data_IF_481256072919
#
_entry.id   IF_481256072919
#
_cell.length_a   1.000
_cell.length_b   1.000
_cell.length_c   1.000
_cell.angle_alpha   90.00
_cell.angle_beta   90.00
_cell.angle_gamma   90.00
#
_symmetry.space_group_name_H-M   'P 1'
#
loop_
_entity.id
_entity.type
_entity.pdbx_description
1 polymer ?
#
# COMPACT_ATOMS: atom_id res chain seq x y z
N UNK A 1 -53.87 1.79 60.82
CA UNK A 1 -53.12 2.67 59.31
C UNK A 1 -53.23 1.61 58.62
N UNK A 2 -52.97 1.95 57.24
CA UNK A 2 -52.14 1.77 56.10
C UNK A 2 -51.42 0.42 55.80
N UNK A 3 -51.40 -0.81 54.80
CA UNK A 3 -51.73 -0.19 53.52
C UNK A 3 -51.32 -1.94 52.99
N UNK A 4 -52.08 -2.08 51.60
CA UNK A 4 -51.89 -2.81 50.89
C UNK A 4 -50.57 -2.76 49.97
N UNK A 5 -49.91 -4.24 49.37
CA UNK A 5 -49.06 -4.51 47.92
C UNK A 5 -48.02 -3.68 47.75
N UNK A 6 -47.02 -4.15 47.37
CA UNK A 6 -46.93 -5.16 46.37
C UNK A 6 -45.69 -6.05 46.30
N UNK A 7 -45.44 -7.42 45.43
CA UNK A 7 -45.76 -7.64 44.02
C UNK A 7 -44.06 -7.74 43.77
N UNK A 8 -43.71 -8.85 43.59
CA UNK A 8 -42.19 -8.34 42.19
C UNK A 8 -42.21 -9.84 41.46
N UNK A 9 -42.56 -8.61 40.21
CA UNK A 9 -42.45 -9.66 38.91
C UNK A 9 -41.62 -10.54 38.62
N UNK A 10 -42.08 -11.21 37.45
CA UNK A 10 -41.58 -12.12 36.46
C UNK A 10 -40.63 -11.24 36.06
N UNK A 11 -39.48 -10.90 35.65
CA UNK A 11 -39.08 -11.12 34.45
C UNK A 11 -38.00 -12.28 33.47
N UNK A 12 -38.99 -12.33 32.79
CA UNK A 12 -38.45 -13.12 31.29
C UNK A 12 -37.07 -12.29 30.90
N UNK A 13 -36.15 -13.26 30.59
CA UNK A 13 -35.47 -12.62 29.75
C UNK A 13 -34.80 -14.09 29.20
N UNK A 14 -36.01 -14.09 28.19
CA UNK A 14 -35.58 -15.39 26.82
C UNK A 14 -33.94 -14.65 26.18
N UNK A 15 -32.77 -15.65 26.56
CA UNK A 15 -31.57 -15.15 26.06
C UNK A 15 -32.03 -15.16 24.40
N UNK A 16 -31.26 -13.97 23.88
CA UNK A 16 -31.66 -14.26 22.49
C UNK A 16 -30.84 -14.99 21.95
N UNK A 17 -30.66 -15.99 20.92
CA UNK A 17 -29.85 -16.77 20.35
C UNK A 17 -28.45 -15.99 19.11
N UNK A 18 -27.41 -16.34 20.11
CA UNK A 18 -26.21 -15.49 19.49
C UNK A 18 -26.61 -16.17 17.98
N UNK A 19 -26.20 -15.03 17.09
CA UNK A 19 -26.44 -14.86 15.79
C UNK A 19 -25.01 -15.92 15.11
N UNK A 20 -24.95 -17.16 14.72
CA UNK A 20 -24.55 -18.26 14.89
C UNK A 20 -23.91 -17.66 12.64
N UNK A 21 -22.79 -16.88 12.49
CA UNK A 21 -22.41 -16.79 11.67
C UNK A 21 -21.99 -17.83 10.84
N UNK A 22 -22.06 -18.18 9.82
CA UNK A 22 -22.85 -19.88 9.55
C UNK A 22 -21.28 -19.90 8.27
N UNK A 23 -20.36 -19.00 8.98
CA UNK A 23 -18.89 -19.29 8.10
C UNK A 23 -18.82 -19.13 7.15
N UNK A 24 -20.01 -18.76 6.04
CA UNK A 24 -20.38 -18.22 4.71
C UNK A 24 -19.99 -16.77 4.75
N UNK A 25 -20.03 -15.85 5.36
CA UNK A 25 -20.35 -14.65 5.55
C UNK A 25 -19.20 -14.38 5.80
N UNK A 26 -17.60 -15.12 6.69
CA UNK A 26 -17.18 -15.05 6.78
C UNK A 26 -16.10 -15.17 5.47
N UNK A 27 -16.34 -16.00 4.71
CA UNK A 27 -15.46 -16.36 3.03
C UNK A 27 -15.87 -15.42 2.32
N UNK A 28 -16.74 -15.06 1.95
CA UNK A 28 -17.10 -13.73 1.40
C UNK A 28 -17.31 -12.31 1.73
N UNK A 29 -16.48 -12.04 2.72
CA UNK A 29 -16.04 -10.55 3.61
C UNK A 29 -14.79 -10.35 3.20
N UNK A 30 -14.16 -11.29 3.45
CA UNK A 30 -12.61 -11.67 3.75
C UNK A 30 -12.36 -11.24 2.48
N UNK A 31 -12.23 -11.17 1.12
CA UNK A 31 -11.59 -10.53 -0.05
C UNK A 31 -11.71 -8.80 -0.06
N UNK A 32 -13.12 -8.51 0.02
CA UNK A 32 -13.37 -7.08 0.46
C UNK A 32 -12.60 -6.52 1.58
N UNK A 33 -12.54 -7.22 2.55
CA UNK A 33 -11.83 -6.62 3.93
C UNK A 33 -10.52 -6.21 3.47
N UNK A 34 -9.66 -7.59 2.96
CA UNK A 34 -8.18 -7.42 2.15
C UNK A 34 -7.93 -6.25 1.29
N UNK A 35 -8.75 -5.74 0.49
CA UNK A 35 -9.02 -4.78 -0.49
C UNK A 35 -9.07 -3.38 0.01
N UNK A 36 -10.00 -3.45 0.92
CA UNK A 36 -10.04 -2.04 1.84
C UNK A 36 -9.13 -1.69 2.73
N UNK A 37 -7.99 -2.95 3.67
CA UNK A 37 -7.17 -2.49 3.63
C UNK A 37 -5.92 -1.96 3.29
N UNK A 38 -5.57 -2.64 1.82
CA UNK A 38 -4.55 -2.46 1.12
C UNK A 38 -4.89 -0.83 0.71
N UNK A 39 -6.25 -0.32 0.55
CA UNK A 39 -6.22 0.55 -0.28
C UNK A 39 -6.03 1.94 0.66
N UNK A 40 -6.41 1.58 2.07
CA UNK A 40 -6.11 1.98 3.46
C UNK A 40 -4.38 2.50 3.50
N UNK A 41 -3.89 1.45 2.93
CA UNK A 41 -2.56 1.00 3.22
C UNK A 41 -1.91 2.66 2.21
N UNK A 42 -2.66 2.35 1.19
CA UNK A 42 -1.83 2.95 -0.02
C UNK A 42 -2.54 4.37 0.58
N UNK A 43 -3.47 4.62 0.97
CA UNK A 43 -4.27 6.09 1.28
C UNK A 43 -2.73 6.54 2.48
N UNK A 44 -2.61 5.71 3.18
CA UNK A 44 -2.20 6.45 4.55
C UNK A 44 -0.31 6.51 3.93
N UNK A 45 0.15 6.20 3.18
CA UNK A 45 1.67 6.04 2.77
C UNK A 45 1.48 7.81 2.02
N UNK A 46 0.14 7.47 0.65
CA UNK A 46 0.06 8.88 0.16
C UNK A 46 -0.21 10.05 0.85
N UNK A 47 -0.38 9.99 2.24
CA UNK A 47 -0.58 11.19 3.02
C UNK A 47 0.89 11.75 3.40
N UNK A 48 1.93 10.84 3.53
CA UNK A 48 2.92 11.16 4.08
C UNK A 48 4.14 12.02 3.53
N UNK A 49 4.28 11.97 1.83
CA UNK A 49 4.71 12.51 0.98
C UNK A 49 4.28 12.87 -0.44
N UNK A 50 4.16 14.36 -0.44
CA UNK A 50 3.46 14.63 -2.16
C UNK A 50 4.09 13.89 -3.28
N UNK A 51 5.08 13.31 -3.31
CA UNK A 51 5.91 12.46 -4.35
C UNK A 51 5.42 10.64 -4.21
N UNK A 52 5.05 10.68 -3.04
CA UNK A 52 4.09 9.05 -2.68
C UNK A 52 3.31 9.32 -3.03
N UNK A 53 2.28 10.46 -3.08
CA UNK A 53 0.72 10.44 -3.61
C UNK A 53 1.15 10.72 -5.10
N UNK A 54 1.71 11.11 -5.70
CA UNK A 54 1.90 10.92 -6.98
C UNK A 54 2.04 9.72 -7.88
N UNK A 55 3.36 8.93 -6.70
CA UNK A 55 3.21 7.20 -6.83
C UNK A 55 2.04 6.33 -6.81
N UNK A 56 1.09 6.81 -5.65
CA UNK A 56 -0.30 6.05 -5.83
C UNK A 56 -1.07 6.56 -6.42
N UNK A 57 -1.28 7.57 -7.23
CA UNK A 57 -1.74 8.21 -8.23
C UNK A 57 -1.46 7.48 -9.70
N UNK A 58 -0.43 7.55 -9.91
CA UNK A 58 0.28 7.42 -11.05
C UNK A 58 -0.20 8.23 -12.21
N UNK A 59 0.04 8.40 -13.41
CA UNK A 59 -0.19 9.25 -14.05
C UNK A 59 -1.11 8.60 -15.69
N UNK A 60 -2.30 8.59 -15.15
CA UNK A 60 -3.36 8.47 -15.98
C UNK A 60 -3.37 7.04 -16.95
N UNK A 61 -2.70 5.87 -16.37
CA UNK A 61 -2.20 4.46 -17.50
C UNK A 61 -0.83 4.49 -17.66
N UNK A 62 0.02 5.70 -17.97
CA UNK A 62 1.36 5.62 -18.18
C UNK A 62 1.80 4.73 -17.35
N UNK A 63 2.88 3.54 -17.97
CA UNK A 63 4.10 2.86 -17.03
C UNK A 63 4.97 3.71 -16.26
N UNK A 64 5.40 4.45 -17.25
CA UNK A 64 6.73 5.62 -17.01
C UNK A 64 6.30 6.61 -16.39
N UNK A 65 6.65 7.46 -15.47
CA UNK A 65 6.19 8.87 -15.00
C UNK A 65 7.26 9.34 -13.64
N UNK A 66 7.18 10.58 -13.90
CA UNK A 66 8.36 11.59 -13.39
C UNK A 66 7.20 11.59 -11.62
N UNK A 67 7.89 11.63 -10.25
CA UNK A 67 7.56 12.14 -9.21
C UNK A 67 8.10 13.11 -8.75
N UNK A 68 9.28 13.86 -9.56
CA UNK A 68 9.96 14.73 -8.63
C UNK A 68 11.43 14.69 -8.32
N UNK A 69 12.03 15.48 -7.18
CA UNK A 69 13.62 14.99 -7.22
C UNK A 69 13.63 15.24 -5.74
N UNK A 70 14.87 14.72 -5.55
CA UNK A 70 15.31 14.17 -4.16
C UNK A 70 16.74 14.23 -3.64
N UNK A 71 17.04 14.17 -2.98
CA UNK A 71 18.80 13.59 -2.50
C UNK A 71 18.19 11.97 -2.75
N UNK A 72 19.52 10.96 -2.10
CA UNK A 72 19.77 10.03 -2.26
C UNK A 72 18.68 9.23 -0.54
N UNK A 73 19.47 9.94 0.40
CA UNK A 73 18.50 10.03 1.58
C UNK A 73 16.90 10.08 1.79
N UNK A 74 16.91 11.14 1.19
CA UNK A 74 15.00 10.95 0.60
C UNK A 74 14.29 10.29 -0.19
N UNK A 75 15.18 9.72 -1.47
CA UNK A 75 14.98 8.41 -1.82
C UNK A 75 14.61 6.90 -0.88
N UNK A 76 15.83 6.78 -0.26
CA UNK A 76 15.78 5.58 0.60
C UNK A 76 14.40 5.93 1.26
N UNK A 77 14.28 6.97 1.97
CA UNK A 77 13.50 7.07 3.42
C UNK A 77 12.24 6.92 2.62
N UNK A 78 11.04 7.60 1.12
CA UNK A 78 10.58 7.05 0.84
C UNK A 78 10.22 5.90 0.09
N UNK A 79 11.15 5.17 -0.29
CA UNK A 79 11.49 3.72 -0.63
C UNK A 79 11.11 3.19 0.52
N UNK A 80 11.46 3.42 2.01
CA UNK A 80 10.98 2.09 2.69
C UNK A 80 9.52 2.07 3.27
N UNK A 81 9.35 3.91 3.41
CA UNK A 81 7.79 4.05 3.39
C UNK A 81 6.87 3.39 2.26
N UNK A 82 6.98 3.50 0.65
CA UNK A 82 6.74 3.07 -0.67
C UNK A 82 6.45 1.21 -0.11
N UNK A 83 7.89 0.51 0.26
CA UNK A 83 7.48 -1.00 0.53
C UNK A 83 7.18 -1.32 1.79
N UNK A 84 7.06 -0.61 2.91
CA UNK A 84 6.57 -1.00 3.89
C UNK A 84 7.49 -1.76 4.91
N UNK A 85 6.75 -2.41 6.32
CA UNK A 85 7.41 -3.17 7.07
C UNK A 85 7.57 -4.73 6.49
N UNK A 86 8.90 -5.38 6.82
CA UNK A 86 8.49 -6.93 6.14
C UNK A 86 9.13 -7.10 4.64
N UNK A 87 9.31 -6.07 4.03
CA UNK A 87 10.26 -5.87 2.70
C UNK A 87 11.49 -6.31 2.79
N UNK A 88 11.42 -7.34 1.74
CA UNK A 88 12.68 -7.56 1.04
C UNK A 88 13.38 -7.46 0.03
N UNK A 89 15.23 -8.10 0.52
CA UNK A 89 15.76 -7.68 -1.23
C UNK A 89 15.24 -8.29 -2.56
N UNK A 90 14.90 -7.75 -3.60
CA UNK A 90 14.87 -8.00 -4.75
C UNK A 90 15.89 -9.29 -5.23
N UNK A 91 15.65 -10.14 -6.05
CA UNK A 91 16.57 -11.59 -6.13
C UNK A 91 17.86 -11.26 -6.91
N UNK A 92 17.60 -9.34 -7.75
CA UNK A 92 18.73 -9.24 -7.89
C UNK A 92 19.67 -8.17 -7.22
N UNK A 93 19.32 -7.57 -5.97
CA UNK A 93 19.55 -7.22 -4.77
C UNK A 93 19.23 -5.60 -5.22
N UNK A 94 19.14 -5.29 -6.55
CA UNK A 94 18.91 -3.70 -6.76
C UNK A 94 17.75 -2.51 -6.10
N UNK A 95 17.06 -3.34 -4.98
CA UNK A 95 16.02 -3.12 -4.74
C UNK A 95 15.45 -3.82 -3.36
N UNK A 96 14.30 -3.00 -2.87
CA UNK A 96 12.97 -3.93 -1.58
C UNK A 96 11.92 -3.94 -2.74
N UNK A 97 11.35 -5.43 -2.43
CA UNK A 97 9.77 -5.68 -2.36
C UNK A 97 9.38 -5.58 -1.30
N UNK A 98 7.95 -5.32 -1.41
CA UNK A 98 7.33 -5.48 -0.25
C UNK A 98 6.42 -6.63 -0.02
N UNK A 99 6.42 -7.16 1.16
CA UNK A 99 5.68 -8.65 1.86
C UNK A 99 5.00 -9.23 0.72
N UNK A 100 3.85 -8.30 0.43
CA UNK A 100 2.72 -8.51 -0.66
C UNK A 100 2.97 -8.81 -1.65
N UNK A 101 4.25 -8.47 -2.53
CA UNK A 101 5.23 -8.34 -3.83
C UNK A 101 4.17 -7.18 -4.72
N UNK A 102 3.71 -6.50 -3.91
CA UNK A 102 2.45 -5.65 -5.04
C UNK A 102 3.31 -4.61 -5.21
N UNK A 103 4.53 -3.69 -4.87
CA UNK A 103 5.62 -3.02 -4.32
C UNK A 103 6.94 -2.98 -4.35
N UNK A 104 7.56 -2.57 -5.65
CA UNK A 104 9.36 -2.04 -5.23
C UNK A 104 9.75 -0.59 -5.35
N UNK A 105 10.52 -0.94 -4.23
CA UNK A 105 11.44 0.07 -4.35
C UNK A 105 12.71 -0.12 -5.28
N UNK A 106 13.27 0.56 -6.15
CA UNK A 106 14.86 0.12 -6.69
C UNK A 106 15.78 1.22 -6.45
N UNK A 107 17.06 0.99 -5.82
CA UNK A 107 17.69 2.11 -5.53
C UNK A 107 18.26 2.79 -6.33
N UNK A 108 18.68 4.27 -6.09
CA UNK A 108 19.49 4.94 -7.32
C UNK A 108 20.13 4.32 -8.08
N UNK A 109 19.55 4.20 -9.25
CA UNK A 109 20.72 3.91 -10.29
C UNK A 109 21.23 4.74 -11.33
N UNK A 110 22.42 5.30 -11.94
CA UNK A 110 22.81 5.74 -13.02
C UNK A 110 22.10 5.33 -14.56
N UNK A 111 21.22 6.36 -14.81
CA UNK A 111 20.81 6.18 -16.27
C UNK A 111 21.18 6.63 -17.90
N UNK A 112 22.90 6.22 -17.97
CA UNK A 112 23.50 6.98 -19.03
C UNK A 112 22.65 7.53 -20.18
N UNK A 113 21.68 6.31 -20.80
CA UNK A 113 20.60 6.56 -22.20
C UNK A 113 19.55 7.10 -21.60
N UNK A 114 19.14 8.04 -20.51
CA UNK A 114 17.75 8.48 -20.36
C UNK A 114 18.41 9.93 -21.22
N UNK A 115 17.12 10.27 -21.62
CA UNK A 115 17.45 11.57 -22.17
C UNK A 115 17.69 12.92 -20.96
N UNK A 116 18.32 13.94 -20.85
CA UNK A 116 18.48 14.83 -20.02
C UNK A 116 16.90 15.54 -19.82
N UNK A 117 16.01 15.70 -20.86
CA UNK A 117 14.78 16.24 -20.32
C UNK A 117 14.42 15.31 -19.29
N UNK A 118 14.04 13.89 -19.06
CA UNK A 118 13.34 13.21 -18.12
C UNK A 118 14.23 12.40 -17.51
N UNK A 119 15.48 12.77 -16.98
CA UNK A 119 16.66 12.22 -16.25
C UNK A 119 17.49 13.49 -15.79
N UNK A 120 17.12 14.78 -15.54
CA UNK A 120 18.46 15.88 -15.68
C UNK A 120 19.23 15.51 -14.74
N UNK A 121 19.30 14.52 -13.75
CA UNK A 121 20.41 14.46 -12.67
C UNK A 121 21.45 12.91 -13.13
N UNK A 122 20.81 12.28 -14.04
CA UNK A 122 21.55 11.38 -14.73
C UNK A 122 21.26 10.18 -13.61
N UNK A 123 20.53 9.97 -12.29
CA UNK A 123 20.39 9.21 -11.50
C UNK A 123 19.27 9.33 -10.97
N UNK A 124 18.41 8.07 -11.03
CA UNK A 124 16.89 7.54 -10.48
C UNK A 124 17.16 7.17 -9.55
N UNK A 125 15.81 7.22 -8.55
CA UNK A 125 15.16 5.68 -8.26
C UNK A 125 13.72 5.76 -8.13
N UNK A 126 13.52 3.84 -8.56
CA UNK A 126 12.00 3.80 -9.14
C UNK A 126 11.11 3.10 -8.08
N UNK A 127 9.81 3.94 -8.09
CA UNK A 127 8.55 3.35 -7.41
C UNK A 127 7.47 2.18 -8.34
N UNK A 128 7.87 0.77 -8.26
CA UNK A 128 7.68 -0.13 -9.13
C UNK A 128 6.42 -0.34 -7.84
N UNK A 129 4.88 -0.51 -9.15
CA UNK A 129 3.83 -0.68 -8.82
C UNK A 129 3.50 -2.12 -9.79
N UNK A 130 2.65 -3.43 -9.21
CA UNK A 130 2.36 -4.31 -9.73
C UNK A 130 1.05 -5.15 -9.46
N UNK A 131 0.28 -5.19 -10.43
CA UNK A 131 -0.71 -6.27 -10.62
C UNK A 131 -0.10 -8.03 -10.30
N UNK A 132 -0.77 -8.49 -9.53
CA UNK A 132 -0.61 -10.00 -9.26
C UNK A 132 -2.15 -10.39 -10.23
N UNK A 133 -2.09 -11.16 -10.76
CA UNK A 133 -3.35 -12.35 -10.92
C UNK A 133 -3.41 -13.29 -9.83
N UNK A 134 -4.66 -12.92 -9.76
CA UNK A 134 -4.63 -13.93 -8.20
C UNK A 134 -5.33 -15.94 -8.74
N UNK A 135 -5.38 -15.98 -9.79
CA UNK A 135 -5.28 -17.42 -10.02
C UNK A 135 -4.14 -17.92 -11.22
N UNK A 136 -3.36 -17.33 -11.40
CA UNK A 136 -2.00 -18.00 -12.22
C UNK A 136 -0.67 -17.10 -11.34
N UNK A 137 -1.29 -16.27 -10.96
CA UNK A 137 0.46 -15.52 -9.62
C UNK A 137 0.84 -14.86 -10.56
N UNK A 138 0.52 -14.52 -12.05
CA UNK A 138 1.42 -13.69 -12.63
C UNK A 138 1.60 -12.42 -12.39
N UNK A 139 2.55 -11.40 -12.04
CA UNK A 139 2.98 -10.42 -12.16
C UNK A 139 2.91 -9.19 -13.02
N UNK A 140 2.65 -8.66 -13.39
CA UNK A 140 2.95 -7.30 -14.28
C UNK A 140 3.12 -6.17 -13.77
N UNK A 141 3.90 -5.78 -14.28
CA UNK A 141 4.32 -3.84 -13.92
C UNK A 141 3.29 -2.95 -14.06
N UNK A 142 2.56 -2.08 -13.73
CA UNK A 142 1.27 -1.31 -13.51
C UNK A 142 1.91 0.25 -13.44
N UNK A 143 3.11 0.41 -12.92
CA UNK A 143 3.37 1.70 -12.83
C UNK A 143 4.62 1.81 -12.67
N UNK A 144 5.75 2.59 -12.81
CA UNK A 144 7.05 2.92 -12.42
C UNK A 144 7.51 4.91 -12.34
N UNK A 145 6.74 5.07 -11.01
CA UNK A 145 7.25 6.47 -10.79
C UNK A 145 8.78 6.51 -10.40
N UNK A 146 9.24 8.08 -11.43
CA UNK A 146 10.89 7.99 -11.41
C UNK A 146 11.20 9.37 -10.49
N UNK A 147 11.83 8.93 -9.38
CA UNK A 147 12.54 10.11 -8.96
C UNK A 147 13.82 10.82 -9.19
N UNK A 148 14.14 11.80 -9.68
CA UNK A 148 15.19 12.16 -10.17
C UNK A 148 16.25 12.51 -8.40
N UNK A 149 17.52 11.28 -8.45
CA UNK A 149 18.35 11.58 -7.73
C UNK A 149 19.11 12.69 -7.60
N UNK A 150 19.22 13.66 -6.64
CA UNK A 150 20.17 14.91 -6.84
C UNK A 150 21.59 14.25 -6.35
N UNK A 151 22.81 14.28 -7.13
CA UNK A 151 24.00 13.56 -7.18
C UNK A 151 24.88 14.73 -6.73
N UNK A 152 25.41 15.11 -5.22
CA UNK A 152 26.03 16.22 -4.38
C UNK A 152 25.64 16.80 -3.21
N UNK A 153 26.11 15.84 -2.05
CA UNK A 153 26.28 16.64 -0.70
C UNK A 153 27.79 16.07 -0.85
#
# INVERSE_FOLDING_TARGET
MRAARPGKAKLNQKAKPGNKTSGAENTATYPTLKNDLAQQNLNNIAKQDPRLNAVVKGDNGKLNYGVGSGTKAEADHLGNIWVGDGARPTKDGTGLMSADGTRVYRFPKGKPNAPALVNPTGVQANFETFQINSVTGQKTKIGDGHLNVIVGE
#
